data_IF_392795228667
#
_entry.id   IF_392795228667
#
_cell.length_a   1.000
_cell.length_b   1.000
_cell.length_c   1.000
_cell.angle_alpha   90.00
_cell.angle_beta   90.00
_cell.angle_gamma   90.00
#
_symmetry.space_group_name_H-M   'P 1'
#
loop_
_entity.id
_entity.type
_entity.pdbx_description
1 polymer ?
#
# COMPACT_ATOMS: atom_id res chain seq x y z
N UNK A 1 3.58 14.48 -21.91
CA UNK A 1 4.05 13.83 -21.01
C UNK A 1 4.30 12.39 -20.83
N UNK A 2 5.21 11.86 -20.36
CA UNK A 2 5.43 10.74 -20.14
C UNK A 2 5.56 9.75 -18.92
N UNK A 3 5.24 8.62 -18.23
CA UNK A 3 5.45 7.92 -17.13
C UNK A 3 5.62 6.38 -17.04
N UNK A 4 5.79 6.04 -16.21
CA UNK A 4 6.34 4.96 -16.39
C UNK A 4 5.81 4.21 -14.75
N UNK A 5 5.29 2.74 -14.35
CA UNK A 5 4.67 2.50 -13.17
C UNK A 5 5.67 0.91 -12.81
N UNK A 6 6.74 1.18 -11.30
CA UNK A 6 7.63 -0.16 -11.43
C UNK A 6 7.15 0.05 -9.50
N UNK A 7 6.41 -0.75 -9.07
CA UNK A 7 5.99 -0.80 -7.62
C UNK A 7 7.51 -1.08 -6.64
N UNK A 8 8.55 -1.87 -7.32
CA UNK A 8 9.73 -1.92 -6.82
C UNK A 8 10.58 -1.14 -6.66
N UNK A 9 9.73 0.81 -6.75
CA UNK A 9 10.61 1.47 -6.28
C UNK A 9 10.71 2.38 -5.03
N UNK A 10 9.89 2.07 -4.31
CA UNK A 10 9.19 1.96 -3.18
C UNK A 10 10.86 1.54 -2.03
N UNK A 11 11.23 0.55 -3.07
CA UNK A 11 12.28 -0.03 -2.18
C UNK A 11 13.55 -0.35 -2.27
N UNK A 12 14.35 1.20 -2.85
CA UNK A 12 14.83 1.68 -3.38
C UNK A 12 15.77 2.14 -2.11
N UNK A 13 17.09 2.15 -2.54
CA UNK A 13 18.01 3.16 -1.24
C UNK A 13 18.39 4.60 -1.71
N UNK A 14 18.93 5.28 -0.48
CA UNK A 14 18.82 6.54 -0.88
C UNK A 14 19.87 6.80 -1.98
N UNK A 15 20.63 6.12 -2.41
CA UNK A 15 21.88 6.22 -3.01
C UNK A 15 21.39 6.30 -4.92
N UNK A 16 20.02 5.26 -4.71
CA UNK A 16 19.74 4.79 -5.94
C UNK A 16 18.65 6.13 -6.01
N UNK A 17 17.98 6.72 -5.04
CA UNK A 17 16.81 7.42 -5.19
C UNK A 17 17.60 9.07 -5.37
N UNK A 18 18.90 8.91 -5.02
CA UNK A 18 19.81 10.42 -5.63
C UNK A 18 20.12 10.26 -7.16
N UNK A 19 20.20 9.24 -7.60
CA UNK A 19 21.03 8.35 -9.09
C UNK A 19 19.66 9.46 -9.56
N UNK A 20 18.37 9.04 -9.38
CA UNK A 20 17.17 9.10 -10.01
C UNK A 20 17.06 10.95 -10.07
N UNK A 21 16.80 11.57 -9.32
CA UNK A 21 16.80 12.68 -8.75
C UNK A 21 17.58 13.34 -9.78
N UNK A 22 19.27 13.15 -10.12
CA UNK A 22 20.06 13.33 -10.59
C UNK A 22 19.66 13.65 -12.27
N UNK A 23 19.18 12.15 -12.39
CA UNK A 23 18.80 12.07 -13.95
C UNK A 23 17.62 12.66 -14.54
N UNK A 24 16.54 12.93 -14.02
CA UNK A 24 15.40 13.82 -13.76
C UNK A 24 15.13 14.70 -12.61
N UNK A 25 15.67 15.68 -12.28
CA UNK A 25 15.42 16.30 -11.39
C UNK A 25 13.81 16.75 -11.19
N UNK A 26 13.05 17.28 -12.32
CA UNK A 26 11.73 17.87 -12.19
C UNK A 26 10.82 16.77 -12.27
N UNK A 27 11.13 15.41 -12.06
CA UNK A 27 10.10 13.64 -11.97
C UNK A 27 8.83 14.69 -10.75
N UNK A 28 8.04 13.89 -11.15
CA UNK A 28 6.52 14.09 -10.21
C UNK A 28 6.16 12.62 -9.73
N UNK A 29 6.06 12.24 -8.54
CA UNK A 29 6.04 11.10 -8.42
C UNK A 29 4.70 10.69 -7.91
N UNK A 30 4.39 9.50 -7.92
CA UNK A 30 2.77 9.06 -7.32
C UNK A 30 3.12 7.80 -6.83
N UNK A 31 2.91 7.88 -5.16
CA UNK A 31 2.60 6.70 -4.28
C UNK A 31 1.41 6.40 -3.68
N UNK A 32 0.84 5.38 -4.20
CA UNK A 32 -0.18 5.02 -3.55
C UNK A 32 -0.57 3.68 -2.61
N UNK A 33 -0.94 4.66 -1.05
CA UNK A 33 -0.79 3.45 -0.51
C UNK A 33 -2.02 2.44 -0.10
N UNK A 34 -1.69 1.07 1.07
CA UNK A 34 -3.19 0.65 0.79
C UNK A 34 -2.49 -0.19 2.04
N UNK A 35 -3.75 -0.10 2.91
CA UNK A 35 -3.88 -0.82 4.33
C UNK A 35 -2.88 -1.53 4.54
N UNK A 36 -1.47 -2.04 5.13
CA UNK A 36 -0.60 -2.53 5.12
C UNK A 36 -0.64 -3.94 5.49
N UNK A 37 -1.88 -4.44 6.41
CA UNK A 37 -2.11 -5.84 7.25
C UNK A 37 -2.70 -6.30 5.67
N UNK A 38 -3.92 -5.59 4.65
CA UNK A 38 -4.46 -6.05 3.55
C UNK A 38 -3.50 -6.21 2.91
N UNK A 39 -2.60 -5.36 2.31
CA UNK A 39 -1.10 -5.69 1.34
C UNK A 39 -0.37 -6.76 1.77
N UNK A 40 -0.24 -7.19 2.95
CA UNK A 40 0.68 -8.35 3.61
C UNK A 40 0.11 -9.27 3.29
N UNK A 41 -1.22 -9.39 2.93
CA UNK A 41 -2.11 -10.12 2.89
C UNK A 41 -2.15 -10.90 1.48
N UNK A 42 -2.36 -9.70 0.15
CA UNK A 42 -2.68 -9.94 -0.16
C UNK A 42 -1.28 -10.41 -1.26
N UNK A 43 0.41 -9.98 -0.67
CA UNK A 43 0.91 -10.58 -0.76
C UNK A 43 1.25 -11.95 -0.73
N UNK A 44 1.22 -12.45 0.67
CA UNK A 44 1.08 -13.90 0.51
C UNK A 44 0.65 -14.62 0.02
N UNK A 45 -0.81 -14.54 -0.53
CA UNK A 45 -1.51 -14.97 -1.51
C UNK A 45 -0.95 -14.96 -2.81
N UNK A 46 -0.58 -13.98 -3.42
CA UNK A 46 0.44 -14.21 -4.40
C UNK A 46 1.57 -14.61 -4.36
N UNK A 47 2.29 -14.66 -3.30
CA UNK A 47 3.73 -15.67 -3.57
C UNK A 47 3.64 -16.66 -3.13
N UNK A 48 2.68 -16.87 -2.17
CA UNK A 48 2.94 -18.57 -1.59
C UNK A 48 1.95 -19.55 -2.02
N UNK A 49 0.78 -18.72 -2.34
CA UNK A 49 -0.55 -19.58 -3.51
C UNK A 49 -0.32 -19.80 -4.40
N UNK A 50 -0.43 -18.29 -5.54
CA UNK A 50 -0.50 -18.84 -7.19
C UNK A 50 0.67 -18.86 -7.96
N UNK A 51 1.82 -18.26 -7.37
CA UNK A 51 3.13 -18.57 -7.94
C UNK A 51 3.84 -19.60 -7.69
N UNK A 52 3.25 -20.81 -6.72
CA UNK A 52 3.44 -22.21 -6.15
C UNK A 52 2.60 -23.36 -6.43
N UNK A 53 1.51 -22.89 -6.86
CA UNK A 53 0.35 -23.83 -7.64
C UNK A 53 -0.49 -24.34 -5.89
N UNK A 54 -0.10 -23.51 -4.60
CA UNK A 54 -0.37 -24.05 -3.11
C UNK A 54 -1.85 -23.70 -2.84
N UNK A 55 -3.09 -24.43 -2.36
CA UNK A 55 -3.86 -23.87 -1.30
C UNK A 55 -3.46 -23.04 -0.21
N UNK A 56 -4.20 -22.22 -0.45
CA UNK A 56 -3.81 -21.19 1.55
C UNK A 56 -4.16 -21.55 2.69
N UNK A 57 -4.90 -22.41 2.34
CA UNK A 57 -5.08 -23.43 3.59
C UNK A 57 -4.48 -23.96 4.08
N UNK A 58 -4.04 -24.94 3.03
CA UNK A 58 -2.38 -25.57 2.96
C UNK A 58 -1.04 -24.97 3.92
N UNK A 59 -1.04 -23.33 4.01
CA UNK A 59 0.15 -22.47 4.19
C UNK A 59 0.07 -22.59 6.00
N UNK A 60 0.90 -22.77 6.60
CA UNK A 60 0.72 -22.71 7.94
C UNK A 60 1.06 -21.39 8.14
N UNK A 61 0.64 -20.81 9.56
CA UNK A 61 0.94 -19.77 10.25
C UNK A 61 2.55 -19.66 9.94
N UNK A 62 2.90 -20.63 10.41
CA UNK A 62 4.34 -20.49 10.79
C UNK A 62 5.15 -19.86 9.40
N UNK A 63 4.34 -20.21 8.31
CA UNK A 63 5.57 -19.84 7.04
C UNK A 63 5.11 -18.59 6.52
N UNK A 64 3.33 -18.42 7.12
CA UNK A 64 2.78 -16.63 6.66
C UNK A 64 4.01 -16.02 7.33
N UNK A 65 3.75 -15.96 8.79
CA UNK A 65 5.02 -15.05 9.66
C UNK A 65 6.01 -14.88 8.98
N UNK A 66 6.81 -16.33 8.64
CA UNK A 66 8.22 -16.07 7.95
C UNK A 66 8.40 -15.32 6.38
N UNK A 67 7.21 -15.20 5.79
CA UNK A 67 6.88 -14.50 4.99
C UNK A 67 6.61 -13.15 4.86
N UNK A 68 6.19 -12.55 6.10
CA UNK A 68 5.98 -11.14 6.23
C UNK A 68 7.31 -10.52 6.90
N UNK A 69 8.15 -11.55 7.45
CA UNK A 69 9.47 -10.84 8.09
C UNK A 69 10.46 -11.27 7.19
N UNK A 70 10.40 -10.94 5.68
CA UNK A 70 11.55 -11.41 4.34
C UNK A 70 11.54 -9.86 4.72
N UNK A 71 13.10 -9.52 4.34
CA UNK A 71 13.26 -8.29 3.67
C UNK A 71 12.99 -7.41 2.50
N UNK A 72 12.39 -8.15 1.97
CA UNK A 72 11.75 -7.93 0.68
C UNK A 72 10.61 -7.46 0.52
N UNK A 73 9.89 -8.19 1.98
CA UNK A 73 8.31 -7.72 2.25
C UNK A 73 8.11 -6.65 2.96
N UNK A 74 9.14 -6.49 4.18
CA UNK A 74 9.42 -5.46 4.96
C UNK A 74 9.28 -4.05 4.06
N UNK A 75 10.71 -4.21 3.49
CA UNK A 75 10.71 -3.22 2.85
C UNK A 75 9.58 -2.56 1.37
N UNK A 76 8.90 -3.51 1.04
CA UNK A 76 7.76 -2.96 0.43
C UNK A 76 6.72 -2.42 1.79
N UNK A 77 6.37 -2.61 2.78
CA UNK A 77 5.19 -2.35 3.75
C UNK A 77 5.73 -1.45 4.73
N UNK A 78 6.87 -0.56 4.54
CA UNK A 78 7.91 0.43 4.71
C UNK A 78 7.62 1.64 4.45
N UNK A 79 6.18 2.05 4.66
CA UNK A 79 5.89 3.16 3.70
C UNK A 79 6.84 4.29 4.80
N UNK A 80 6.81 4.60 6.03
CA UNK A 80 7.41 5.39 6.32
C UNK A 80 8.72 5.97 5.97
N UNK A 81 9.88 4.77 5.46
CA UNK A 81 11.34 5.00 5.14
C UNK A 81 10.44 5.39 3.72
N UNK A 82 10.05 4.86 3.09
CA UNK A 82 9.81 5.04 1.19
C UNK A 82 9.54 6.50 1.42
N UNK A 83 8.34 7.63 2.25
CA UNK A 83 8.51 8.69 2.55
C UNK A 83 9.38 9.69 2.55
N UNK A 84 10.36 9.01 3.56
CA UNK A 84 11.58 9.75 3.75
C UNK A 84 12.45 10.14 3.35
N UNK A 85 13.03 8.90 2.41
CA UNK A 85 14.04 8.82 1.23
C UNK A 85 13.48 9.49 -0.12
N UNK A 86 12.03 9.66 -0.77
CA UNK A 86 11.98 10.42 -1.27
C UNK A 86 11.56 11.54 -1.04
N UNK A 87 10.88 12.13 -0.01
CA UNK A 87 11.19 13.41 0.36
C UNK A 87 12.33 14.28 0.66
N UNK A 88 13.37 13.66 1.04
CA UNK A 88 14.70 13.91 0.85
C UNK A 88 15.08 14.47 -0.38
N UNK A 89 14.53 13.50 -1.25
CA UNK A 89 15.49 14.06 -2.85
C UNK A 89 14.76 15.15 -3.16
N UNK A 90 13.71 14.65 -3.56
CA UNK A 90 12.33 15.83 -4.46
C UNK A 90 11.70 16.64 -3.70
N UNK A 91 12.12 16.66 -2.20
CA UNK A 91 10.72 17.37 -1.58
C UNK A 91 9.17 17.46 -1.64
N UNK A 92 8.64 17.26 -0.73
CA UNK A 92 7.23 16.85 -0.48
C UNK A 92 6.13 17.25 -1.78
N UNK A 93 6.22 18.45 -2.30
CA UNK A 93 5.53 19.36 -3.38
C UNK A 93 5.67 18.16 -4.58
N UNK A 94 6.56 18.06 -5.19
CA UNK A 94 6.78 16.79 -6.19
C UNK A 94 6.48 15.26 -6.01
N UNK A 95 5.86 14.78 -4.89
CA UNK A 95 5.24 14.06 -4.35
C UNK A 95 3.87 13.90 -4.20
N UNK A 96 3.40 12.73 -4.79
CA UNK A 96 1.41 13.10 -4.17
C UNK A 96 1.32 11.63 -4.04
N UNK A 97 1.22 11.97 -2.50
CA UNK A 97 0.34 10.75 -1.80
C UNK A 97 -1.07 10.03 -1.96
N UNK A 98 -1.79 8.88 -2.54
CA UNK A 98 -2.60 8.61 -2.11
C UNK A 98 -3.33 7.50 -2.09
N UNK A 99 -4.31 6.71 -1.86
CA UNK A 99 -4.59 5.67 -1.42
C UNK A 99 -5.43 4.70 -2.31
N UNK A 100 -4.99 3.17 -2.31
CA UNK A 100 -5.89 2.40 -3.19
C UNK A 100 -7.70 2.64 -2.69
N UNK A 101 -7.85 2.69 -1.46
CA UNK A 101 -8.80 2.46 -0.93
C UNK A 101 -9.82 3.80 -1.37
N UNK A 102 -9.50 4.54 -2.01
CA UNK A 102 -9.96 5.65 -3.01
C UNK A 102 -10.29 5.58 -3.83
N UNK A 103 -10.03 4.58 -4.98
CA UNK A 103 -10.32 4.05 -6.32
C UNK A 103 -11.28 3.63 -5.83
N UNK A 104 -12.04 2.64 -4.81
CA UNK A 104 -13.15 1.90 -4.67
C UNK A 104 -14.08 2.90 -4.48
N UNK A 105 -13.94 4.63 -3.42
CA UNK A 105 -14.65 4.94 -2.91
C UNK A 105 -14.91 5.91 -3.98
N UNK A 106 -13.73 6.76 -4.43
CA UNK A 106 -14.43 8.05 -5.24
C UNK A 106 -13.15 7.61 -6.53
N UNK A 107 -12.61 6.90 -7.24
CA UNK A 107 -11.64 6.82 -8.48
C UNK A 107 -11.84 8.09 -9.39
N UNK A 108 -12.83 9.18 -9.45
CA UNK A 108 -12.82 10.12 -9.94
C UNK A 108 -12.10 11.20 -9.64
N UNK A 109 -12.33 11.43 -8.24
CA UNK A 109 -11.72 12.30 -7.37
C UNK A 109 -10.40 12.27 -7.17
N UNK A 110 -9.89 11.20 -7.35
CA UNK A 110 -8.84 10.48 -6.99
C UNK A 110 -7.76 10.88 -8.50
N UNK A 111 -8.37 10.53 -9.11
CA UNK A 111 -7.54 10.76 -10.42
C UNK A 111 -7.51 12.56 -11.02
N UNK A 112 -8.68 13.19 -10.79
CA UNK A 112 -8.92 14.85 -10.78
C UNK A 112 -7.48 15.08 -9.75
N UNK A 113 -7.21 15.09 -8.73
CA UNK A 113 -6.49 15.06 -7.92
C UNK A 113 -4.65 14.63 -8.68
N UNK A 114 -4.62 13.53 -9.43
CA UNK A 114 -3.69 13.22 -10.14
C UNK A 114 -3.73 14.48 -10.88
N UNK A 115 -4.26 14.50 -11.87
CA UNK A 115 -4.40 15.22 -13.04
C UNK A 115 -3.93 16.90 -12.99
N UNK A 116 -4.34 17.68 -11.31
CA UNK A 116 -3.84 18.81 -11.13
C UNK A 116 -1.98 18.18 -9.93
N UNK A 117 -1.98 17.51 -9.78
CA UNK A 117 -0.61 17.07 -9.38
C UNK A 117 0.03 17.32 -10.59
N UNK A 118 -0.14 16.55 -11.70
CA UNK A 118 0.59 16.60 -12.95
C UNK A 118 0.05 17.92 -13.53
N UNK A 119 -0.51 18.38 -13.23
CA UNK A 119 -0.84 19.85 -14.23
C UNK A 119 -0.91 19.62 -15.97
N UNK A 120 -2.27 18.76 -15.36
CA UNK A 120 -2.47 18.32 -17.11
C UNK A 120 -4.18 19.11 -17.16
N UNK A 121 -5.29 18.84 -18.06
CA UNK A 121 -6.16 18.91 -18.19
C UNK A 121 -6.97 18.02 -17.28
N UNK A 122 -7.98 18.66 -16.34
CA UNK A 122 -9.32 17.28 -15.96
C UNK A 122 -10.60 18.03 -16.18
N UNK A 123 -10.47 18.19 -17.64
CA UNK A 123 -12.05 18.20 -18.30
C UNK A 123 -12.47 16.74 -18.45
N UNK A 124 -13.35 16.82 -18.89
CA UNK A 124 -14.43 14.92 -18.48
C UNK A 124 -13.70 14.67 -19.92
N UNK A 125 -13.59 15.19 -21.19
CA UNK A 125 -13.17 14.57 -22.59
C UNK A 125 -12.06 13.63 -22.14
N UNK A 126 -11.24 13.77 -20.57
CA UNK A 126 -9.66 12.86 -20.48
C UNK A 126 -10.30 11.99 -19.11
N UNK A 127 -11.46 11.96 -18.78
CA UNK A 127 -12.25 10.97 -17.50
C UNK A 127 -12.04 9.94 -18.48
N UNK A 128 -11.56 8.70 -18.06
CA UNK A 128 -12.27 7.42 -18.61
C UNK A 128 -13.55 7.16 -18.37
N UNK A 129 -14.21 6.76 -19.85
CA UNK A 129 -15.71 6.26 -19.22
C UNK A 129 -15.94 5.06 -18.35
N UNK A 130 -14.67 4.28 -18.21
CA UNK A 130 -14.81 2.79 -18.13
C UNK A 130 -13.95 3.09 -16.49
N UNK A 131 -14.30 4.44 -15.83
CA UNK A 131 -13.56 4.67 -14.46
C UNK A 131 -13.93 3.75 -12.95
N UNK A 132 -15.27 3.07 -13.36
CA UNK A 132 -15.56 2.41 -12.29
C UNK A 132 -15.82 0.96 -12.80
N UNK A 133 -15.05 0.59 -13.37
CA UNK A 133 -15.19 -0.99 -13.87
C UNK A 133 -13.97 -1.52 -13.31
N UNK A 134 -14.43 -2.59 -12.71
CA UNK A 134 -12.74 -3.43 -11.46
C UNK A 134 -12.34 -4.05 -12.39
N UNK A 135 -11.25 -3.98 -12.95
CA UNK A 135 -9.97 -4.87 -13.69
C UNK A 135 -9.50 -5.55 -12.76
N UNK A 136 -9.20 -7.02 -13.14
CA UNK A 136 -8.29 -7.74 -12.09
C UNK A 136 -8.86 -8.15 -10.98
N UNK A 137 -10.44 -8.80 -11.29
CA UNK A 137 -10.35 -9.85 -10.18
C UNK A 137 -10.56 -11.04 -9.80
N UNK A 138 -9.62 -11.24 -8.87
CA UNK A 138 -9.60 -13.15 -8.89
C UNK A 138 -10.46 -13.38 -7.53
N UNK A 139 -11.36 -14.43 -7.56
CA UNK A 139 -12.08 -15.31 -6.44
C UNK A 139 -10.84 -15.33 -5.72
N UNK A 140 -9.29 -16.16 -5.48
CA UNK A 140 -8.48 -16.13 -4.37
C UNK A 140 -8.00 -14.90 -3.52
N UNK A 141 -8.77 -13.68 -3.79
CA UNK A 141 -8.17 -12.25 -2.92
C UNK A 141 -9.61 -11.92 -1.81
N UNK A 142 -10.72 -12.72 -2.12
CA UNK A 142 -11.34 -13.04 -1.22
C UNK A 142 -11.48 -13.93 0.30
N UNK A 143 -10.47 -14.93 -0.24
CA UNK A 143 -9.78 -15.42 0.76
C UNK A 143 -9.35 -14.89 2.32
N UNK A 144 -10.45 -14.75 3.24
CA UNK A 144 -10.47 -13.93 4.74
C UNK A 144 -8.69 -14.41 4.95
N UNK A 145 -8.34 -13.28 6.12
CA UNK A 145 -7.46 -13.73 6.74
C UNK A 145 -7.41 -14.20 8.31
N UNK A 146 -6.57 -15.11 8.28
CA UNK A 146 -6.84 -16.25 9.52
C UNK A 146 -7.07 -15.32 10.83
N UNK A 147 -7.32 -15.35 11.68
CA UNK A 147 -7.42 -14.54 12.95
C UNK A 147 -6.13 -14.79 13.58
N UNK A 148 -5.24 -15.94 13.71
CA UNK A 148 -4.24 -15.59 14.03
C UNK A 148 -2.86 -14.49 13.56
N UNK A 149 -3.15 -15.04 12.26
CA UNK A 149 -2.24 -13.88 11.27
C UNK A 149 -2.96 -12.40 11.07
N UNK A 150 -4.47 -11.98 11.64
CA UNK A 150 -4.55 -11.13 11.68
C UNK A 150 -4.00 -9.55 12.80
N UNK A 151 -3.91 -10.43 13.74
CA UNK A 151 -3.69 -10.04 15.43
C UNK A 151 -2.31 -9.73 15.04
N UNK A 152 -1.41 -10.99 14.56
CA UNK A 152 0.01 -10.55 14.58
C UNK A 152 0.78 -9.33 13.21
N UNK A 153 -0.10 -9.31 12.40
CA UNK A 153 0.00 -7.75 11.40
C UNK A 153 -0.47 -6.85 11.92
N UNK A 154 -1.59 -6.87 12.66
CA UNK A 154 -2.39 -5.33 13.64
C UNK A 154 -1.12 -5.32 14.27
N UNK A 155 -0.83 -6.38 15.14
CA UNK A 155 0.31 -5.54 15.92
C UNK A 155 1.65 -5.16 15.79
N UNK A 156 2.06 -6.00 14.06
CA UNK A 156 3.23 -5.68 13.64
C UNK A 156 3.46 -4.12 12.84
N UNK A 157 2.39 -3.50 12.39
CA UNK A 157 1.93 -2.54 11.59
C UNK A 157 1.56 -1.40 12.69
N UNK A 158 0.71 -1.63 14.21
CA UNK A 158 0.19 -1.14 15.20
C UNK A 158 1.01 0.35 15.01
N UNK A 159 2.78 0.51 14.81
CA UNK A 159 3.21 2.22 15.56
C UNK A 159 3.27 2.45 14.13
N UNK A 160 3.47 2.13 12.68
CA UNK A 160 3.21 3.01 11.50
C UNK A 160 1.57 3.49 10.81
N UNK A 161 0.47 2.57 11.26
CA UNK A 161 -0.62 3.23 11.19
C UNK A 161 -0.64 4.33 12.19
N UNK A 162 -0.46 4.27 13.41
CA UNK A 162 -0.40 5.18 13.78
C UNK A 162 0.37 6.87 13.14
N UNK A 163 1.36 6.72 12.92
CA UNK A 163 1.91 7.63 12.40
C UNK A 163 1.06 8.05 10.81
N UNK A 164 0.65 7.23 10.02
CA UNK A 164 0.12 6.95 8.69
C UNK A 164 -1.18 8.12 9.26
N UNK A 165 -1.84 7.54 10.14
CA UNK A 165 -3.38 8.45 10.85
C UNK A 165 -2.95 9.51 11.15
N UNK A 166 -2.08 9.81 11.98
CA UNK A 166 -1.65 11.08 12.07
C UNK A 166 -1.17 12.03 11.27
N UNK A 167 -0.49 11.74 9.98
CA UNK A 167 -0.03 12.26 9.28
C UNK A 167 -1.23 12.53 7.83
N UNK A 168 -1.55 11.72 7.64
CA UNK A 168 -2.58 11.69 6.35
C UNK A 168 -4.26 11.81 6.84
N UNK A 169 -4.75 10.68 8.08
CA UNK A 169 -5.97 11.34 8.57
C UNK A 169 -6.78 9.96 8.04
N UNK A 170 -8.11 9.86 7.39
CA UNK A 170 -9.05 9.07 6.63
C UNK A 170 -8.06 9.05 5.26
N UNK A 171 -8.30 7.20 4.84
CA UNK A 171 -8.87 6.17 5.32
C UNK A 171 -7.41 5.52 6.17
N UNK A 172 -6.41 5.89 6.48
CA UNK A 172 -5.21 5.59 7.57
C UNK A 172 -5.69 5.20 8.74
N UNK A 173 -6.44 6.45 9.17
CA UNK A 173 -7.24 6.31 10.35
C UNK A 173 -8.32 5.21 10.51
N UNK A 174 -9.05 4.56 9.44
CA UNK A 174 -9.67 3.98 9.00
C UNK A 174 -9.28 2.56 9.66
N UNK A 175 -8.15 2.37 8.96
CA UNK A 175 -6.87 0.79 8.81
C UNK A 175 -6.25 1.04 10.05
N UNK A 176 -6.02 1.94 11.22
CA UNK A 176 -5.81 1.97 12.56
C UNK A 176 -6.93 1.14 13.12
N UNK A 177 -7.82 1.75 13.06
CA UNK A 177 -9.10 1.71 14.13
C UNK A 177 -9.70 -0.22 13.36
N UNK A 178 -9.33 -0.95 12.83
CA UNK A 178 -9.29 -1.80 12.06
C UNK A 178 -8.46 -2.65 13.36
N UNK A 179 -7.06 -2.31 12.96
CA UNK A 179 -6.07 -3.20 13.88
C UNK A 179 -6.16 -2.92 15.40
N UNK A 180 -6.53 -1.61 16.05
CA UNK A 180 -6.85 -1.61 17.27
C UNK A 180 -7.90 -2.35 17.88
N UNK A 181 -9.02 -2.45 17.04
CA UNK A 181 -10.29 -3.25 17.25
C UNK A 181 -9.89 -4.56 17.16
N UNK A 182 -8.74 -5.09 16.38
CA UNK A 182 -8.41 -6.52 16.24
C UNK A 182 -7.89 -7.07 17.43
N UNK A 183 -6.68 -6.04 18.11
CA UNK A 183 -5.93 -6.17 18.89
C UNK A 183 -6.67 -6.53 20.40
N UNK A 184 -7.86 -5.08 20.72
CA UNK A 184 -8.97 -5.48 21.64
C UNK A 184 -9.82 -6.52 21.86
N UNK A 185 -10.12 -7.43 20.47
CA UNK A 185 -10.52 -8.53 20.37
C UNK A 185 -10.21 -10.14 21.28
N UNK A 186 -8.59 -10.00 20.45
CA UNK A 186 -7.90 -10.93 21.04
C UNK A 186 -7.42 -11.35 22.40
N UNK A 187 -7.17 -9.53 23.23
CA UNK A 187 -6.50 -9.51 24.79
C UNK A 187 -7.97 -9.95 25.48
N UNK A 188 -9.40 -9.61 24.75
CA UNK A 188 -10.34 -9.59 25.90
C UNK A 188 -10.93 -11.71 25.54
N UNK A 189 -10.58 -12.21 24.70
CA UNK A 189 -10.16 -13.68 24.88
C UNK A 189 -9.12 -14.22 26.07
N UNK A 190 -8.40 -13.92 26.57
CA UNK A 190 -7.31 -14.08 27.12
C UNK A 190 -7.30 -13.96 28.90
N UNK A 191 -9.05 -13.09 28.88
CA UNK A 191 -9.51 -12.69 30.65
C UNK A 191 -10.02 -13.73 30.85
#
# INVERSE_FOLDING_TARGET
>A
MAGEITPAYSILKPETVQEVREVNPDLRIIYLLRDPVERSWSSAISGLARRRGRSLEKVSDKRLLRHFERQAHVLRTDYLRTFEIWEEAFGSEQIFIGFLDEIQQDPRDLLVRIYRFLGVSASEEHIPAGLGRKVNSSREYSTAIPESVRIHLAELYLPQLQELSARFGEPATDWLRRAEGTLARSGAGRA
#
